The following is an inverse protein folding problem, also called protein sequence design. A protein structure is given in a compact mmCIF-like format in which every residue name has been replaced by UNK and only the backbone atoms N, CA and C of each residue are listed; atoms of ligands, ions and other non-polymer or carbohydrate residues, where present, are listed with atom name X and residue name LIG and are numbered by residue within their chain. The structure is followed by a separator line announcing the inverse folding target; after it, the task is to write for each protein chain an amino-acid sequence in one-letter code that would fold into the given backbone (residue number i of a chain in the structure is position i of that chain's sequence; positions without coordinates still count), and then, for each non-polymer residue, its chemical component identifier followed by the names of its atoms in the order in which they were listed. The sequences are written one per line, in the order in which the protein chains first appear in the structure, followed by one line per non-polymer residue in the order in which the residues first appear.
data_IF_451992561297
#
_entry.id   IF_451992561297
#
_cell.length_a   1.000
_cell.length_b   1.000
_cell.length_c   1.000
_cell.angle_alpha   90.00
_cell.angle_beta   90.00
_cell.angle_gamma   90.00
#
_symmetry.space_group_name_H-M   'P 1'
#
loop_
_entity.id
_entity.type
_entity.pdbx_description
1 polymer ?
#
# COMPACT_ATOMS: atom_id res chain seq x y z
N UNK A 1 11.01 2.06 -37.57
CA UNK A 1 12.18 0.82 -37.74
C UNK A 1 11.29 -0.17 -38.74
N UNK A 2 11.93 -1.27 -39.53
CA UNK A 2 10.85 -1.61 -40.01
C UNK A 2 10.33 -2.87 -39.78
N UNK A 3 9.11 -3.13 -40.59
CA UNK A 3 8.39 -4.14 -40.14
C UNK A 3 9.01 -5.45 -39.60
N UNK A 4 8.24 -6.08 -38.39
CA UNK A 4 9.20 -7.28 -38.52
C UNK A 4 8.38 -8.49 -39.23
N UNK A 5 7.71 -7.60 -40.37
CA UNK A 5 7.17 -9.19 -41.11
C UNK A 5 7.39 -8.18 -42.34
N UNK A 6 8.52 -8.88 -42.95
CA UNK A 6 8.98 -8.88 -44.37
C UNK A 6 8.13 -9.78 -45.70
N UNK A 7 6.96 -10.51 -45.49
CA UNK A 7 6.57 -11.03 -46.36
C UNK A 7 5.20 -10.65 -46.52
N UNK A 8 4.31 -9.95 -46.97
CA UNK A 8 2.91 -9.65 -47.17
C UNK A 8 2.46 -10.72 -48.32
N UNK A 9 1.03 -11.06 -48.13
CA UNK A 9 0.27 -11.54 -49.30
C UNK A 9 -0.87 -10.70 -50.17
N UNK A 10 -1.20 -11.39 -51.31
CA UNK A 10 -1.91 -10.40 -52.18
C UNK A 10 -2.98 -9.65 -51.31
N UNK A 11 -3.68 -10.11 -50.49
CA UNK A 11 -4.53 -9.35 -49.32
C UNK A 11 -4.21 -8.54 -48.23
N UNK A 12 -2.84 -8.51 -48.43
CA UNK A 12 -2.34 -7.80 -47.20
C UNK A 12 -1.82 -6.08 -47.61
N UNK A 13 -2.05 -4.74 -46.89
CA UNK A 13 -1.73 -3.51 -47.86
C UNK A 13 -1.09 -3.18 -46.70
N UNK A 14 0.46 -2.80 -46.63
CA UNK A 14 1.20 -2.07 -45.69
C UNK A 14 0.82 -0.32 -45.41
N UNK A 15 0.89 0.32 -44.16
CA UNK A 15 0.28 1.04 -43.75
C UNK A 15 1.44 1.92 -42.84
N UNK A 16 1.90 2.76 -43.58
CA UNK A 16 3.51 3.17 -43.21
C UNK A 16 4.49 2.09 -42.95
N UNK A 17 5.19 1.88 -41.86
CA UNK A 17 6.54 1.32 -41.86
C UNK A 17 6.18 0.17 -40.32
N UNK A 18 5.34 0.41 -39.79
CA UNK A 18 5.05 -0.62 -38.82
C UNK A 18 3.70 -0.98 -38.53
N UNK A 19 2.63 -1.15 -39.73
CA UNK A 19 1.33 -1.13 -39.28
C UNK A 19 1.13 -2.00 -40.95
N UNK A 20 0.01 -2.96 -41.38
CA UNK A 20 -0.25 -3.34 -42.23
C UNK A 20 -1.87 -3.64 -41.98
N UNK A 21 -2.64 -3.40 -43.10
CA UNK A 21 -4.53 -3.66 -43.07
C UNK A 21 -4.24 -5.30 -43.97
N UNK A 22 -5.48 -5.98 -43.30
CA UNK A 22 -5.21 -7.47 -44.05
C UNK A 22 -6.97 -7.72 -44.26
N UNK A 23 -6.88 -8.37 -45.16
CA UNK A 23 -9.16 -8.56 -44.99
C UNK A 23 -9.03 -10.35 -44.51
N UNK A 24 -9.63 -10.57 -43.32
CA UNK A 24 -10.58 -11.64 -43.09
C UNK A 24 -12.04 -11.82 -43.69
N UNK A 25 -12.20 -13.02 -43.86
CA UNK A 25 -13.58 -12.42 -44.37
C UNK A 25 -14.23 -11.44 -45.30
N UNK A 26 -15.26 -10.71 -44.87
CA UNK A 26 -16.01 -9.65 -45.99
C UNK A 26 -15.26 -8.45 -45.01
N UNK A 27 -14.25 -8.34 -43.88
CA UNK A 27 -13.82 -7.29 -43.73
C UNK A 27 -12.92 -7.36 -43.38
N UNK A 28 -12.12 -5.87 -43.36
CA UNK A 28 -10.62 -5.51 -43.61
C UNK A 28 -10.22 -5.13 -42.01
N UNK A 29 -8.97 -5.74 -41.56
CA UNK A 29 -8.76 -5.70 -40.24
C UNK A 29 -7.27 -5.20 -40.02
N UNK A 30 -6.75 -4.25 -38.88
CA UNK A 30 -5.37 -3.36 -38.42
C UNK A 30 -4.86 -4.37 -37.93
N UNK A 31 -3.34 -4.18 -38.12
CA UNK A 31 -2.32 -5.14 -37.35
C UNK A 31 -0.90 -4.31 -37.10
N UNK A 32 -0.87 -3.68 -36.01
CA UNK A 32 0.65 -2.97 -35.60
C UNK A 32 1.67 -3.98 -34.38
N UNK A 33 2.84 -3.98 -34.63
CA UNK A 33 3.42 -4.66 -33.44
C UNK A 33 3.88 -3.41 -32.46
N UNK A 34 3.77 -3.91 -31.33
CA UNK A 34 4.21 -2.53 -30.57
C UNK A 34 5.07 -2.89 -29.66
N UNK A 35 6.49 -2.17 -30.29
CA UNK A 35 8.10 -3.16 -29.71
C UNK A 35 7.93 -2.61 -27.93
N UNK A 36 7.64 -1.65 -27.86
CA UNK A 36 7.60 -1.76 -26.23
C UNK A 36 6.44 -2.52 -25.40
N UNK A 37 5.97 -3.27 -25.71
CA UNK A 37 4.22 -4.49 -24.89
C UNK A 37 4.80 -5.60 -25.70
N UNK A 38 5.74 -5.91 -26.69
CA UNK A 38 5.72 -6.96 -27.27
C UNK A 38 4.87 -7.81 -27.90
N UNK A 39 3.68 -6.98 -28.58
CA UNK A 39 2.90 -7.49 -28.78
C UNK A 39 1.70 -7.15 -29.99
N UNK A 40 1.17 -7.55 -30.44
CA UNK A 40 0.22 -6.74 -32.05
C UNK A 40 -1.46 -6.38 -31.34
N UNK A 41 -0.80 -4.79 -31.79
CA UNK A 41 -2.50 -4.18 -31.72
C UNK A 41 -3.16 -4.96 -32.73
N UNK A 42 -4.24 -5.24 -32.64
CA UNK A 42 -5.26 -5.54 -33.62
C UNK A 42 -6.61 -5.18 -33.71
N UNK A 43 -7.05 -4.55 -34.51
CA UNK A 43 -8.70 -3.35 -34.63
C UNK A 43 -9.13 -3.80 -36.22
N UNK A 44 -10.58 -4.09 -35.93
CA UNK A 44 -11.35 -4.42 -37.26
C UNK A 44 -11.43 -3.07 -37.57
N UNK A 45 -11.20 -2.67 -39.18
CA UNK A 45 -11.92 -1.34 -39.40
C UNK A 45 -13.24 -1.26 -40.18
N UNK A 46 -13.80 -1.93 -39.96
CA UNK A 46 -15.41 -2.19 -40.11
C UNK A 46 -15.84 -1.86 -41.34
N UNK A 47 -14.75 -2.37 -42.28
CA UNK A 47 -15.06 -2.00 -43.79
C UNK A 47 -15.19 -3.27 -44.81
N UNK A 48 -15.74 -2.89 -46.12
CA UNK A 48 -15.94 -3.91 -46.84
C UNK A 48 -14.60 -3.02 -48.34
N UNK A 49 -14.87 -1.34 -48.30
CA UNK A 49 -14.11 -1.20 -49.49
C UNK A 49 -12.37 -1.01 -49.17
N UNK A 50 -11.70 -1.31 -49.69
CA UNK A 50 -10.55 -1.17 -49.68
C UNK A 50 -9.78 0.42 -49.60
N UNK A 51 -10.08 1.43 -50.34
CA UNK A 51 -10.01 2.38 -50.29
C UNK A 51 -10.13 3.35 -48.69
N UNK A 52 -11.30 2.40 -48.37
CA UNK A 52 -11.90 3.69 -47.05
C UNK A 52 -10.61 2.78 -45.79
N UNK A 53 -10.48 1.31 -46.30
CA UNK A 53 -9.99 0.30 -45.32
C UNK A 53 -8.65 1.45 -45.46
N UNK A 54 -7.40 2.07 -46.04
CA UNK A 54 -6.39 2.24 -46.20
C UNK A 54 -6.83 4.00 -45.33
N UNK A 55 -7.40 4.48 -45.40
CA UNK A 55 -7.87 5.64 -45.02
C UNK A 55 -7.84 5.41 -43.21
N UNK A 56 -8.94 4.15 -43.07
CA UNK A 56 -9.26 4.08 -41.75
C UNK A 56 -8.04 3.25 -41.00
N UNK A 57 -6.91 2.94 -41.60
CA UNK A 57 -6.01 2.28 -41.25
C UNK A 57 -4.86 3.07 -41.10
N UNK A 58 -5.10 4.29 -41.66
CA UNK A 58 -3.66 5.57 -41.41
C UNK A 58 -4.75 6.25 -40.16
N UNK A 59 -5.44 6.89 -40.09
CA UNK A 59 -6.13 7.37 -38.78
C UNK A 59 -5.75 6.11 -37.51
N UNK A 60 -5.94 5.00 -37.78
CA UNK A 60 -5.70 3.95 -36.52
C UNK A 60 -3.99 4.07 -35.89
N UNK A 61 -3.44 3.90 -37.38
CA UNK A 61 -2.18 4.20 -36.57
C UNK A 61 -1.60 5.32 -36.31
N UNK A 62 -2.12 6.49 -36.37
CA UNK A 62 -1.93 7.81 -36.07
C UNK A 62 -2.27 8.42 -34.80
N UNK A 63 -3.83 7.12 -34.45
CA UNK A 63 -3.79 7.53 -33.05
C UNK A 63 -3.23 6.40 -31.96
N UNK A 64 -2.93 5.27 -32.43
CA UNK A 64 -1.95 4.97 -31.61
C UNK A 64 -0.26 5.59 -31.62
N UNK A 65 0.02 5.75 -32.52
CA UNK A 65 1.04 6.81 -32.40
C UNK A 65 1.21 8.06 -31.61
N UNK A 66 0.41 8.67 -31.34
CA UNK A 66 -0.08 9.84 -30.83
C UNK A 66 -0.34 9.35 -29.26
N UNK A 67 -1.11 8.30 -28.99
CA UNK A 67 -1.32 7.48 -27.93
C UNK A 67 0.42 6.86 -26.86
N UNK A 68 1.14 6.92 -27.94
CA UNK A 68 2.50 6.31 -27.82
C UNK A 68 3.18 7.47 -27.49
N UNK A 69 3.39 8.56 -28.62
CA UNK A 69 4.12 10.11 -27.65
C UNK A 69 3.61 10.20 -26.59
N UNK A 70 2.51 10.61 -26.02
CA UNK A 70 1.90 10.70 -25.06
C UNK A 70 1.90 9.43 -23.54
N UNK A 71 2.95 8.47 -23.75
CA UNK A 71 3.32 7.47 -23.09
C UNK A 71 2.18 6.64 -22.33
N UNK A 72 0.95 6.45 -23.34
CA UNK A 72 -0.29 6.01 -23.34
C UNK A 72 0.06 5.08 -23.54
N UNK A 73 -0.26 3.57 -22.73
CA UNK A 73 -0.03 2.22 -23.15
C UNK A 73 -0.86 1.54 -24.19
N UNK A 74 -1.13 0.73 -25.23
CA UNK A 74 -2.04 0.69 -26.02
C UNK A 74 -2.89 -0.58 -24.68
N UNK A 75 -2.47 -2.40 -24.56
CA UNK A 75 -2.92 -2.80 -23.93
C UNK A 75 -2.92 -2.22 -22.36
N UNK A 76 -4.22 -2.24 -21.67
CA UNK A 76 -4.11 -2.09 -20.47
C UNK A 76 -3.48 -3.17 -19.31
N UNK A 77 -2.73 -2.54 -18.24
CA UNK A 77 -2.42 -3.33 -17.26
C UNK A 77 -3.91 -4.13 -16.57
N UNK A 78 -3.10 -5.58 -15.82
CA UNK A 78 -4.29 -5.70 -14.92
C UNK A 78 -4.08 -4.98 -13.67
N UNK A 79 -5.20 -5.16 -13.24
CA UNK A 79 -4.93 -4.97 -11.44
C UNK A 79 -3.82 -5.40 -10.48
N UNK A 80 -3.71 -6.70 -11.01
CA UNK A 80 -2.27 -7.16 -9.90
C UNK A 80 -1.47 -6.39 -10.48
N UNK A 81 -0.94 -6.22 -12.13
CA UNK A 81 0.15 -5.76 -12.68
C UNK A 81 0.01 -4.46 -12.07
N UNK A 82 -0.46 -3.82 -12.24
CA UNK A 82 -0.57 -2.29 -11.59
C UNK A 82 -0.09 -2.13 -10.05
N UNK A 83 -1.18 -3.44 -9.47
CA UNK A 83 -0.37 -3.20 -7.90
C UNK A 83 0.84 -3.11 -7.80
N UNK A 84 1.70 -4.46 -8.26
CA UNK A 84 3.07 -4.81 -8.80
C UNK A 84 4.53 -3.29 -8.83
N UNK A 85 3.81 -2.64 -9.65
CA UNK A 85 4.20 -1.77 -10.37
C UNK A 85 4.49 -0.40 -8.94
N UNK A 86 3.38 -0.32 -8.34
CA UNK A 86 2.98 0.26 -7.11
C UNK A 86 4.45 -0.02 -5.90
N UNK A 87 3.86 -1.39 -5.64
CA UNK A 87 4.86 -2.12 -4.93
C UNK A 87 6.81 -1.80 -5.05
N UNK A 88 6.88 -1.75 -6.36
CA UNK A 88 8.33 -1.44 -6.53
C UNK A 88 8.49 -0.37 -5.99
N UNK A 89 7.50 0.25 -6.71
CA UNK A 89 8.00 2.08 -6.61
C UNK A 89 7.88 2.05 -5.32
N UNK A 90 7.42 1.58 -3.88
CA UNK A 90 7.40 1.66 -2.70
C UNK A 90 8.24 1.06 -2.32
N UNK A 91 9.12 0.33 -2.95
CA UNK A 91 10.21 -0.45 -2.21
C UNK A 91 11.29 0.41 -2.71
N UNK A 92 11.38 0.82 -3.43
CA UNK A 92 12.14 2.34 -3.52
C UNK A 92 12.66 3.29 -2.50
N UNK A 93 11.36 3.49 -2.00
CA UNK A 93 11.05 4.66 -0.57
C UNK A 93 11.33 3.70 0.31
N UNK A 94 11.52 2.74 0.57
CA UNK A 94 12.67 2.02 1.56
C UNK A 94 13.50 2.37 1.45
N UNK A 95 14.25 1.84 0.52
CA UNK A 95 16.22 1.81 0.03
C UNK A 95 16.39 3.56 0.22
N UNK A 96 15.57 4.22 0.23
CA UNK A 96 15.60 5.81 0.19
C UNK A 96 15.79 6.09 0.94
N UNK A 97 14.94 5.52 2.42
CA UNK A 97 14.66 6.11 4.14
C UNK A 97 13.51 6.67 3.96
N UNK A 98 13.03 6.96 2.96
CA UNK A 98 11.46 8.02 3.21
C UNK A 98 10.32 6.81 3.93
N UNK A 99 10.63 5.83 3.79
CA UNK A 99 9.65 5.11 4.85
C UNK A 99 10.16 3.57 4.94
N UNK A 100 10.10 2.17 6.34
CA UNK A 100 10.04 1.84 6.75
C UNK A 100 9.32 0.22 6.54
N UNK A 101 10.11 -0.71 6.38
CA UNK A 101 9.77 -2.14 5.99
C UNK A 101 8.61 -2.33 6.38
N UNK A 102 8.35 -2.31 7.51
CA UNK A 102 7.09 -2.42 8.30
C UNK A 102 5.93 -1.93 7.62
N UNK A 103 5.66 -0.38 7.19
CA UNK A 103 5.05 0.42 6.28
C UNK A 103 4.72 -0.49 4.99
N UNK A 104 5.21 -0.86 4.11
CA UNK A 104 5.30 -1.40 3.00
C UNK A 104 4.50 -2.83 3.12
N UNK A 105 5.14 -3.57 4.12
CA UNK A 105 4.24 -4.70 4.07
C UNK A 105 2.74 -4.28 4.62
N UNK A 106 2.95 -3.26 5.58
CA UNK A 106 1.39 -3.05 5.31
C UNK A 106 0.47 -2.43 4.10
N UNK A 107 1.06 -1.75 3.04
CA UNK A 107 0.59 -1.37 1.61
C UNK A 107 0.68 -2.75 0.87
N UNK A 108 1.45 -3.49 1.02
CA UNK A 108 0.87 -4.91 0.52
C UNK A 108 -0.27 -5.58 0.76
N UNK A 109 -0.48 -5.67 2.23
CA UNK A 109 -1.41 -6.51 2.80
C UNK A 109 -3.04 -5.48 2.36
N UNK A 110 -2.78 -4.30 2.29
CA UNK A 110 -3.70 -3.53 2.13
C UNK A 110 -4.41 -3.64 0.56
N UNK A 111 -3.75 -3.59 -0.58
CA UNK A 111 -3.46 -3.61 -1.87
C UNK A 111 -3.92 -5.24 -2.39
N UNK A 112 -3.59 -6.05 -1.39
CA UNK A 112 -4.17 -7.95 -1.60
C UNK A 112 -5.60 -7.82 -1.30
N UNK A 113 -6.15 -7.00 0.04
CA UNK A 113 -7.50 -6.93 0.11
C UNK A 113 -8.26 -6.02 -1.36
N UNK A 114 -7.82 -5.42 -1.73
CA UNK A 114 -8.19 -4.57 -3.16
C UNK A 114 -8.43 -5.03 -4.29
N UNK A 115 -7.23 -6.17 -4.38
CA UNK A 115 -7.36 -7.12 -5.67
C UNK A 115 -8.08 -8.07 -5.07
N UNK A 116 -8.25 -8.99 -4.01
CA UNK A 116 -9.42 -9.88 -3.87
C UNK A 116 -10.66 -9.46 -3.91
N UNK A 117 -11.05 -7.95 -3.99
CA UNK A 117 -12.34 -7.50 -4.04
C UNK A 117 -12.63 -7.15 -5.50
N UNK A 118 -11.76 -6.45 -6.55
CA UNK A 118 -11.54 -6.13 -7.48
C UNK A 118 -11.62 -7.24 -8.65
N UNK A 119 -10.72 -7.66 -7.83
CA UNK A 119 -10.57 -8.89 -9.28
C UNK A 119 -8.80 -9.18 -9.47
N UNK A 120 -7.74 -9.83 -9.81
CA UNK A 120 -6.99 -9.74 -9.75
C UNK A 120 -6.28 -9.62 -11.45
N UNK A 121 -7.20 -9.93 -12.39
CA UNK A 121 -7.14 -10.14 -13.98
C UNK A 121 -8.23 -8.78 -14.41
N UNK A 122 -8.57 -7.88 -13.51
CA UNK A 122 -9.11 -6.83 -14.42
C UNK A 122 -8.36 -5.59 -14.93
N UNK A 123 -8.59 -5.44 -16.24
CA UNK A 123 -8.08 -4.32 -16.68
C UNK A 123 -8.47 -3.11 -15.95
N UNK A 124 -6.81 -2.63 -15.93
CA UNK A 124 -7.14 -1.12 -15.14
C UNK A 124 -8.14 0.06 -16.04
N UNK A 125 -7.84 0.00 -17.19
CA UNK A 125 -8.44 1.08 -18.06
C UNK A 125 -9.67 0.42 -17.92
N UNK A 126 -10.65 -0.39 -17.77
CA UNK A 126 -11.97 -1.10 -17.71
C UNK A 126 -12.75 -0.48 -16.27
N UNK A 127 -11.76 -0.41 -15.08
CA UNK A 127 -12.19 0.00 -13.97
C UNK A 127 -13.06 1.60 -14.12
N UNK A 128 -14.33 1.62 -13.28
CA UNK A 128 -14.71 3.11 -13.39
C UNK A 128 -14.82 3.86 -11.81
N UNK A 129 -14.87 4.89 -11.53
CA UNK A 129 -14.55 5.34 -10.05
C UNK A 129 -15.25 4.78 -9.08
N UNK A 130 -16.50 4.52 -9.18
CA UNK A 130 -17.31 3.65 -8.34
C UNK A 130 -17.30 2.29 -8.07
N UNK A 131 -16.55 1.54 -8.39
CA UNK A 131 -15.82 0.13 -8.76
C UNK A 131 -15.88 -0.40 -7.12
N UNK A 132 -15.10 0.91 -6.35
CA UNK A 132 -15.30 0.48 -4.99
C UNK A 132 -16.22 0.89 -4.07
N UNK A 133 -16.86 1.32 -4.67
CA UNK A 133 -18.54 1.93 -3.59
C UNK A 133 -18.60 1.45 -2.31
N UNK A 134 -18.53 0.08 -2.59
CA UNK A 134 -19.00 -1.64 -1.66
C UNK A 134 -18.10 -1.94 -0.86
N UNK A 135 -17.05 -1.25 -1.33
CA UNK A 135 -15.45 -1.73 -0.61
C UNK A 135 -15.85 -1.96 0.98
N UNK A 136 -16.40 -1.19 1.91
CA UNK A 136 -16.35 -1.66 3.09
C UNK A 136 -17.55 -2.55 3.43
N UNK A 137 -18.42 -2.68 2.68
CA UNK A 137 -19.60 -3.94 3.31
C UNK A 137 -19.00 -4.90 2.72
N UNK A 138 -18.26 -4.94 1.20
CA UNK A 138 -17.83 -6.60 1.39
C UNK A 138 -16.33 -6.80 2.56
N UNK A 139 -15.78 -6.00 2.86
CA UNK A 139 -14.47 -6.36 3.71
C UNK A 139 -14.92 -6.50 5.20
N UNK A 140 -16.42 -5.69 5.16
CA UNK A 140 -16.83 -6.36 6.83
C UNK A 140 -17.26 -7.64 6.76
N UNK A 141 -18.59 -7.34 6.09
CA UNK A 141 -18.79 -8.82 5.32
C UNK A 141 -17.58 -10.54 5.06
N UNK A 142 -16.72 -10.37 4.91
CA UNK A 142 -15.22 -10.90 4.13
C UNK A 142 -14.22 -11.43 6.34
N UNK A 143 -14.47 -10.31 6.69
CA UNK A 143 -14.18 -10.64 7.97
C UNK A 143 -15.07 -10.63 9.28
N UNK A 144 -15.82 -11.08 8.74
CA UNK A 144 -16.95 -11.38 9.91
C UNK A 144 -17.17 -10.70 11.02
N UNK A 145 -17.21 -9.20 10.30
CA UNK A 145 -17.37 -7.82 11.16
C UNK A 145 -16.05 -7.43 12.12
N UNK A 146 -15.35 -8.05 12.23
CA UNK A 146 -13.83 -8.35 13.03
C UNK A 146 -13.20 -7.46 13.36
N UNK A 147 -13.09 -6.52 11.79
CA UNK A 147 -11.90 -5.35 11.04
C UNK A 147 -12.34 -4.13 11.67
N UNK A 148 -11.91 -3.61 12.33
CA UNK A 148 -12.02 -2.15 12.90
C UNK A 148 -12.08 -0.87 11.81
N UNK A 149 -13.10 -0.25 11.59
CA UNK A 149 -13.24 0.73 10.48
C UNK A 149 -12.12 1.64 10.38
N UNK A 150 -11.40 2.03 11.14
CA UNK A 150 -10.45 2.67 11.09
C UNK A 150 -9.50 1.74 10.08
N UNK A 151 -9.11 0.85 10.24
CA UNK A 151 -8.11 -0.32 8.95
C UNK A 151 -8.79 0.09 7.80
N UNK A 152 -10.28 -0.47 7.62
CA UNK A 152 -10.67 0.37 6.66
C UNK A 152 -10.44 1.24 5.27
N UNK A 153 -10.25 3.07 6.67
CA UNK A 153 -9.82 3.91 6.01
C UNK A 153 -8.60 3.96 5.25
N UNK A 154 -7.78 3.31 6.34
CA UNK A 154 -6.60 3.29 5.93
C UNK A 154 -6.48 2.71 5.02
N UNK A 155 -6.88 1.47 4.69
CA UNK A 155 -7.17 0.70 3.03
C UNK A 155 -7.31 2.11 2.35
N UNK A 156 -8.62 1.89 2.48
CA UNK A 156 -9.15 2.63 1.12
C UNK A 156 -8.20 3.83 0.63
N UNK A 157 -7.48 4.65 1.91
CA UNK A 157 -6.13 5.76 1.70
C UNK A 157 -5.27 5.50 1.03
N UNK A 158 -4.91 4.36 0.85
CA UNK A 158 -4.60 3.54 0.04
C UNK A 158 -3.47 2.75 -1.46
N UNK A 159 -5.50 2.49 -1.42
CA UNK A 159 -5.74 2.32 -2.69
C UNK A 159 -5.64 3.52 -3.46
N UNK A 160 -6.42 4.32 -2.51
CA UNK A 160 -6.46 5.93 -3.41
C UNK A 160 -5.28 6.31 -3.99
N UNK A 161 -4.19 5.91 -3.09
CA UNK A 161 -2.75 6.78 -3.42
C UNK A 161 -2.56 5.32 -4.06
N UNK A 162 -2.46 4.21 -4.39
CA UNK A 162 -2.06 3.22 -5.86
C UNK A 162 -2.76 3.99 -6.91
N UNK A 163 -3.94 4.39 -6.88
CA UNK A 163 -4.59 4.82 -8.00
C UNK A 163 -3.76 5.89 -8.19
N UNK A 164 -3.29 6.94 -7.34
CA UNK A 164 -3.10 8.41 -8.00
C UNK A 164 -1.32 7.57 -8.56
N UNK A 165 -0.65 7.18 -8.36
CA UNK A 165 0.45 7.10 -8.96
C UNK A 165 0.03 6.08 -10.19
N UNK A 166 -0.72 5.14 -10.51
CA UNK A 166 -1.03 4.79 -12.25
C UNK A 166 -1.94 6.02 -12.98
N UNK A 167 -2.76 6.64 -12.49
CA UNK A 167 -3.04 7.77 -13.03
C UNK A 167 -1.80 8.41 -13.48
N UNK A 168 -1.26 9.36 -13.09
CA UNK A 168 0.11 9.71 -13.15
C UNK A 168 0.85 8.53 -14.30
N UNK A 169 0.84 7.54 -14.44
CA UNK A 169 1.87 6.57 -15.31
C UNK A 169 1.00 6.25 -16.26
N UNK A 170 -0.04 7.26 -16.49
CA UNK A 170 -1.06 6.80 -17.36
C UNK A 170 -2.05 5.69 -17.65
N UNK A 171 -1.95 4.67 -16.35
CA UNK A 171 -2.34 3.36 -17.07
C UNK A 171 -4.00 3.17 -16.51
N UNK A 172 -4.89 4.33 -15.74
CA UNK A 172 -6.04 4.24 -15.46
C UNK A 172 -6.38 5.82 -16.12
N UNK A 173 -7.63 6.06 -16.05
CA UNK A 173 -8.24 6.75 -16.71
C UNK A 173 -8.62 8.14 -15.20
N UNK A 174 -8.90 7.61 -14.16
CA UNK A 174 -9.32 8.62 -13.44
C UNK A 174 -7.88 8.20 -12.15
N UNK A 175 -7.91 9.42 -10.99
CA UNK A 175 -6.95 9.41 -10.08
C UNK A 175 -7.57 8.37 -8.81
N UNK A 176 -8.66 8.36 -8.49
CA UNK A 176 -9.11 7.74 -7.08
C UNK A 176 -10.43 7.11 -7.03
N UNK A 177 -10.79 5.99 -6.38
CA UNK A 177 -12.14 5.66 -6.28
C UNK A 177 -13.05 6.93 -5.54
N UNK A 178 -14.15 6.79 -5.40
CA UNK A 178 -14.91 7.05 -4.79
C UNK A 178 -15.66 5.98 -3.80
N UNK A 179 -15.22 5.89 -2.30
CA UNK A 179 -15.92 5.01 -1.64
C UNK A 179 -16.83 5.87 -0.72
N UNK A 180 -17.96 4.49 -0.21
CA UNK A 180 -19.11 5.42 0.37
C UNK A 180 -18.35 5.73 1.66
N UNK A 181 -18.62 6.50 2.26
CA UNK A 181 -19.18 7.94 3.34
C UNK A 181 -19.16 6.43 4.74
N UNK A 182 -18.05 6.42 5.67
CA UNK A 182 -17.91 5.47 6.19
C UNK A 182 -18.83 6.29 7.49
N UNK A 183 -19.86 5.22 8.26
CA UNK A 183 -20.61 5.58 9.45
C UNK A 183 -19.89 5.94 10.25
N UNK A 184 -20.76 6.94 11.20
CA UNK A 184 -19.58 7.47 12.42
C UNK A 184 -19.42 6.97 13.97
N UNK A 185 -17.86 6.67 13.58
CA UNK A 185 -17.74 5.69 14.91
C UNK A 185 -17.53 7.09 16.10
N UNK A 186 -18.57 5.57 17.70
CA UNK A 186 -18.94 6.36 18.82
C UNK A 186 -17.10 6.51 19.16
N UNK A 187 -17.49 7.48 19.65
CA UNK A 187 -15.64 7.95 20.28
C UNK A 187 -15.37 7.93 22.02
N UNK A 188 -16.73 7.90 22.53
CA UNK A 188 -16.52 7.34 23.78
C UNK A 188 -15.61 5.73 24.05
N UNK A 189 -16.28 4.90 23.84
CA UNK A 189 -15.92 3.72 23.78
C UNK A 189 -14.17 3.34 23.23
N UNK A 190 -13.44 4.50 22.73
CA UNK A 190 -12.30 4.57 22.13
C UNK A 190 -11.52 5.78 23.15
N UNK A 191 -12.06 6.24 23.61
CA UNK A 191 -11.70 7.37 25.10
C UNK A 191 -11.23 6.57 26.43
N UNK A 192 -12.76 6.02 26.81
CA UNK A 192 -12.71 4.87 27.64
C UNK A 192 -11.14 3.63 27.34
N UNK A 193 -11.09 3.02 26.44
CA UNK A 193 -9.92 2.45 25.54
C UNK A 193 -8.48 2.91 25.88
N UNK A 194 -8.37 4.47 25.80
CA UNK A 194 -7.34 4.89 25.62
C UNK A 194 -6.99 5.81 26.79
N UNK A 195 -7.85 5.45 28.02
CA UNK A 195 -7.48 6.21 29.16
C UNK A 195 -6.21 6.16 29.79
N UNK A 196 -6.06 6.98 30.24
CA UNK A 196 -4.53 6.74 31.06
C UNK A 196 -4.82 6.66 32.66
N UNK A 197 -4.13 5.56 33.57
CA UNK A 197 -3.59 5.49 34.02
C UNK A 197 -3.95 6.91 35.36
N UNK A 198 -4.62 7.08 36.38
CA UNK A 198 -4.54 8.25 37.33
C UNK A 198 -3.37 7.47 38.11
N UNK A 199 -2.84 9.09 39.00
CA UNK A 199 -1.95 8.69 40.10
C UNK A 199 -1.92 7.43 41.15
N UNK A 200 -3.31 7.20 41.59
CA UNK A 200 -3.96 6.33 42.44
C UNK A 200 -3.82 4.91 41.93
N UNK A 201 -4.05 4.46 40.87
CA UNK A 201 -4.33 3.50 39.97
C UNK A 201 -2.60 3.09 40.13
N UNK A 202 -2.10 4.10 39.14
CA UNK A 202 -0.81 3.83 39.15
C UNK A 202 0.07 3.72 40.58
N UNK A 203 -0.45 4.21 41.37
CA UNK A 203 -0.23 3.68 42.80
C UNK A 203 -0.25 2.05 43.26
N UNK A 204 -1.77 2.09 43.18
CA UNK A 204 -1.97 0.70 43.18
C UNK A 204 -0.96 -0.27 42.41
N UNK A 205 -0.89 -0.25 41.08
CA UNK A 205 0.24 -0.95 40.31
C UNK A 205 1.41 -0.96 41.20
N UNK A 206 2.60 0.03 41.39
CA UNK A 206 4.08 -0.24 41.29
C UNK A 206 3.56 -0.73 42.88
N UNK A 207 2.76 -0.43 44.23
CA UNK A 207 2.60 -1.29 45.12
C UNK A 207 2.83 -2.92 45.10
N UNK A 208 1.46 -2.91 44.04
CA UNK A 208 1.13 -4.62 43.55
C UNK A 208 2.40 -5.36 43.25
N UNK A 209 3.28 -4.48 42.44
CA UNK A 209 4.34 -5.21 41.46
C UNK A 209 5.70 -5.01 42.46
N UNK A 210 5.65 -4.45 44.00
CA UNK A 210 6.51 -4.51 44.95
C UNK A 210 6.47 -5.48 45.47
N UNK A 211 4.90 -5.70 46.22
CA UNK A 211 4.62 -7.14 46.72
C UNK A 211 4.82 -8.14 45.83
N UNK A 212 4.25 -8.29 44.65
CA UNK A 212 4.76 -9.43 43.60
C UNK A 212 5.67 -9.96 43.49
N UNK A 213 6.98 -8.92 43.55
CA UNK A 213 8.71 -9.19 43.47
C UNK A 213 9.17 -9.72 45.17
N UNK A 214 8.13 -9.75 46.10
CA UNK A 214 8.53 -9.86 47.58
C UNK A 214 9.16 -11.20 47.46
N UNK A 215 10.60 -11.70 48.60
CA UNK A 215 11.35 -12.64 48.81
C UNK A 215 10.06 -13.52 50.18
N UNK A 216 8.94 -12.93 50.26
CA UNK A 216 8.28 -13.43 51.93
C UNK A 216 7.47 -14.20 50.74
N UNK A 217 7.20 -14.29 49.02
CA UNK A 217 6.53 -15.65 48.64
C UNK A 217 7.43 -16.80 48.64
N UNK A 218 7.37 -17.98 49.85
CA UNK A 218 8.50 -18.61 49.50
C UNK A 218 8.32 -20.16 48.87
N UNK A 219 7.63 -19.53 47.52
CA UNK A 219 7.48 -20.59 46.65
C UNK A 219 7.79 -20.10 45.18
N UNK A 220 9.01 -18.89 44.75
CA UNK A 220 9.35 -18.14 43.76
C UNK A 220 10.32 -19.24 43.77
N UNK A 221 11.21 -19.48 42.31
CA UNK A 221 12.42 -19.97 41.65
C UNK A 221 13.28 -18.72 41.58
N UNK A 222 14.65 -18.63 41.68
CA UNK A 222 15.40 -17.55 41.68
C UNK A 222 15.25 -16.57 39.57
N UNK A 223 15.21 -18.01 38.89
CA UNK A 223 14.75 -17.16 37.55
C UNK A 223 13.27 -16.54 37.70
N UNK A 224 12.47 -16.84 37.93
CA UNK A 224 11.01 -15.97 38.06
C UNK A 224 11.39 -15.21 38.53
N UNK A 225 12.11 -14.80 40.19
CA UNK A 225 11.86 -14.00 40.63
C UNK A 225 12.53 -12.55 39.64
N UNK A 226 13.62 -13.13 38.77
CA UNK A 226 14.67 -12.06 38.15
C UNK A 226 13.68 -11.59 37.16
N UNK A 227 12.71 -12.37 36.51
CA UNK A 227 11.57 -12.06 35.85
C UNK A 227 10.80 -10.91 35.99
N UNK A 228 10.47 -11.57 37.09
CA UNK A 228 9.60 -10.17 37.89
C UNK A 228 9.87 -8.97 38.08
N UNK A 229 11.14 -8.93 38.59
CA UNK A 229 12.26 -7.68 38.91
C UNK A 229 12.08 -6.54 37.58
N UNK A 230 12.42 -7.61 36.41
CA UNK A 230 12.93 -7.13 34.88
C UNK A 230 11.84 -6.19 34.67
N UNK A 231 10.02 -6.99 34.99
CA UNK A 231 9.13 -6.39 34.63
C UNK A 231 8.70 -5.42 35.13
N UNK A 232 8.96 -5.70 36.72
CA UNK A 232 9.16 -4.22 37.33
C UNK A 232 9.36 -2.83 37.19
N UNK A 233 10.88 -3.37 36.83
CA UNK A 233 11.40 -1.72 36.35
C UNK A 233 11.35 -1.34 35.40
N UNK A 234 10.75 -2.63 34.48
CA UNK A 234 10.42 -2.20 33.06
C UNK A 234 9.31 -1.07 32.67
N UNK A 235 8.22 -1.58 33.45
CA UNK A 235 6.96 -0.39 34.06
C UNK A 235 7.61 0.65 34.74
N UNK A 236 8.35 0.70 35.52
CA UNK A 236 8.86 2.20 36.23
C UNK A 236 9.63 2.77 35.41
N UNK A 237 10.45 2.30 34.87
CA UNK A 237 11.04 3.45 33.64
C UNK A 237 9.99 3.79 32.43
N UNK A 238 8.92 2.84 32.04
CA UNK A 238 8.04 3.53 31.13
C UNK A 238 7.50 4.36 31.70
N UNK A 239 6.71 4.76 32.67
CA UNK A 239 6.19 5.36 33.58
C UNK A 239 7.40 6.70 33.61
N UNK A 240 8.44 6.84 34.37
CA UNK A 240 9.15 7.77 34.43
C UNK A 240 9.47 8.89 33.05
N UNK A 241 10.12 7.91 32.06
CA UNK A 241 10.69 8.00 31.06
C UNK A 241 9.58 8.78 29.64
N UNK A 242 8.42 7.82 29.54
CA UNK A 242 7.68 8.33 28.66
C UNK A 242 7.91 7.36 27.34
N UNK A 243 9.24 6.76 27.39
CA UNK A 243 9.26 6.03 26.30
C UNK A 243 8.14 4.64 25.79
N UNK A 244 8.16 4.85 24.14
CA UNK A 244 7.55 4.05 23.68
C UNK A 244 7.88 2.75 24.32
N UNK A 245 7.11 1.81 24.24
CA UNK A 245 7.32 0.14 23.93
C UNK A 245 8.69 -0.61 23.24
N UNK A 246 8.43 0.27 21.86
CA UNK A 246 9.84 -0.33 21.08
C UNK A 246 10.99 0.47 21.16
N UNK A 247 11.37 2.05 21.44
CA UNK A 247 12.29 2.14 22.10
C UNK A 247 13.02 1.61 23.30
N UNK A 248 12.52 1.46 24.17
CA UNK A 248 12.16 0.91 25.12
C UNK A 248 13.23 -0.38 25.20
N UNK A 249 12.80 -1.36 24.44
CA UNK A 249 13.13 -2.81 24.20
C UNK A 249 14.62 -2.53 23.32
N UNK A 250 14.94 -1.60 23.12
CA UNK A 250 15.89 -1.03 21.93
C UNK A 250 17.16 -0.79 22.97
N UNK A 251 16.79 -0.33 24.11
CA UNK A 251 18.14 0.02 25.23
C UNK A 251 18.75 -0.29 25.20
N UNK A 252 20.36 0.04 24.99
CA UNK A 252 21.50 -0.79 25.67
C UNK A 252 22.33 0.06 26.76
N UNK A 253 22.82 -0.66 27.33
CA UNK A 253 23.41 -0.09 28.15
C UNK A 253 24.29 1.42 28.05
N UNK A 254 24.64 1.37 26.85
CA UNK A 254 25.68 2.36 26.22
C UNK A 254 24.21 3.84 26.06
N UNK A 255 23.63 3.64 26.36
CA UNK A 255 22.46 4.54 26.22
C UNK A 255 21.93 5.15 27.13
N UNK A 256 22.55 4.69 28.64
CA UNK A 256 22.00 5.13 30.03
C UNK A 256 23.13 5.98 30.75
N UNK A 257 23.26 6.68 30.99
CA UNK A 257 24.25 8.04 31.98
C UNK A 257 23.66 7.99 33.04
N UNK A 258 23.85 8.11 34.01
CA UNK A 258 23.77 8.29 35.28
C UNK A 258 24.43 10.11 35.75
N UNK A 259 22.80 10.65 35.34
CA UNK A 259 23.46 12.53 34.96
C UNK A 259 23.45 13.06 37.12
N UNK A 260 23.87 14.01 37.34
CA UNK A 260 23.55 14.55 39.51
C UNK A 260 23.37 16.11 38.56
N UNK A 261 22.37 16.24 39.29
CA UNK A 261 21.22 17.55 39.37
C UNK A 261 21.33 18.22 40.57
N UNK A 262 21.57 19.41 40.89
CA UNK A 262 21.46 19.80 41.97
C UNK A 262 19.41 20.81 41.72
N UNK A 263 18.59 20.41 42.51
CA UNK A 263 17.62 20.93 42.42
C UNK A 263 17.00 21.16 43.63
N UNK A 264 16.32 22.53 44.27
CA UNK A 264 15.82 23.15 45.26
C UNK A 264 17.09 22.85 46.47
N UNK A 265 18.64 22.90 46.27
CA UNK A 265 19.56 22.69 47.14
C UNK A 265 19.99 20.99 47.55
N UNK A 266 19.31 20.59 47.29
CA UNK A 266 19.42 18.96 47.20
C UNK A 266 19.71 18.02 46.07
N UNK A 267 21.21 17.27 46.00
CA UNK A 267 21.30 16.53 44.99
C UNK A 267 20.77 15.67 44.50
N UNK A 268 20.30 15.49 43.80
CA UNK A 268 19.27 14.55 43.01
C UNK A 268 19.70 13.54 41.38
N UNK A 269 20.17 12.28 41.67
CA UNK A 269 20.48 11.68 40.60
C UNK A 269 19.77 11.28 39.88
N UNK A 270 19.80 11.37 38.74
CA UNK A 270 19.24 10.93 37.53
C UNK A 270 19.31 10.15 36.05
N UNK A 271 18.69 9.32 35.55
CA UNK A 271 19.17 8.31 34.03
C UNK A 271 18.81 9.81 32.99
N UNK A 272 19.82 9.89 32.32
CA UNK A 272 19.86 10.18 30.89
C UNK A 272 19.91 9.09 29.99
N UNK A 273 18.28 8.89 29.23
CA UNK A 273 18.66 7.62 28.17
C UNK A 273 18.36 8.43 27.07
N UNK A 274 19.06 8.12 26.14
CA UNK A 274 19.49 8.58 24.68
C UNK A 274 18.73 7.42 24.12
N UNK A 275 17.61 8.16 23.34
CA UNK A 275 16.74 7.12 22.45
C UNK A 275 17.53 7.33 20.88
N UNK A 276 17.66 5.95 20.09
CA UNK A 276 18.15 6.10 19.23
C UNK A 276 17.02 5.98 17.86
#
# INVERSE_FOLDING_TARGET
MPLKKQNYTDEEIPIFDEAFIYKRGAYWHFRMWLNNERKYARKSLRTRSKTTAIEKGKEAYLEIFANRKMGKTYFSLTTKEGVNNYLEHRKKDVESGLIVKGRHTTIKTHLQHFLDFIGKDTKLKELERIDCEDYFYERMKKSKNNVKQVTIQNEQSTINSCMKFLFRNNETHFEAFDFKKLPKVDRNNEAIRRATFTNEEYKRIYKALRTYCAKSNKKIDEDERLTREIVRHYILIAASSGLRVGEQRQLRWSDVDIERRQTNGKQRILAKIQVR
#
